data_IF_353815036042
#
_entry.id   IF_353815036042
#
_cell.length_a   1.000
_cell.length_b   1.000
_cell.length_c   1.000
_cell.angle_alpha   90.00
_cell.angle_beta   90.00
_cell.angle_gamma   90.00
#
_symmetry.space_group_name_H-M   'P 1'
#
loop_
_entity.id
_entity.type
_entity.pdbx_description
1 polymer ?
#
# COMPACT_ATOMS: atom_id res chain seq x y z
N UNK A 1 -14.99 0.75 -10.61
CA UNK A 1 -16.03 0.52 -8.92
C UNK A 1 -15.28 0.69 -7.88
N UNK A 2 -13.95 0.12 -7.44
CA UNK A 2 -13.13 0.41 -6.21
C UNK A 2 -12.80 1.12 -5.84
N UNK A 3 -12.19 2.07 -6.64
CA UNK A 3 -11.86 3.24 -6.13
C UNK A 3 -12.37 4.35 -5.70
N UNK A 4 -13.72 4.55 -6.55
CA UNK A 4 -14.47 5.25 -6.31
C UNK A 4 -15.40 5.36 -5.03
N UNK A 5 -15.17 4.21 -4.80
CA UNK A 5 -16.50 4.23 -2.91
C UNK A 5 -15.01 4.27 -2.46
N UNK A 6 -13.93 4.35 -2.40
CA UNK A 6 -12.82 4.40 -1.28
C UNK A 6 -12.61 6.61 -1.60
N UNK A 7 -12.99 6.60 -2.21
CA UNK A 7 -12.76 8.27 -2.73
C UNK A 7 -13.71 9.15 -1.82
N UNK A 8 -15.32 8.91 -2.11
CA UNK A 8 -16.28 9.13 -1.27
C UNK A 8 -16.06 9.07 0.31
N UNK A 9 -15.78 7.75 0.98
CA UNK A 9 -15.55 7.31 2.34
C UNK A 9 -14.43 8.39 2.39
N UNK A 10 -13.38 8.70 1.78
CA UNK A 10 -12.27 9.75 2.39
C UNK A 10 -12.66 11.40 2.26
N UNK A 11 -13.91 11.48 1.66
CA UNK A 11 -14.20 13.08 1.32
C UNK A 11 -15.10 13.10 2.93
N UNK A 12 -15.50 12.01 3.26
CA UNK A 12 -16.63 12.37 4.81
C UNK A 12 -15.58 12.94 5.98
N UNK A 13 -14.14 12.93 5.67
CA UNK A 13 -13.35 12.46 6.59
C UNK A 13 -12.21 14.03 6.05
N UNK A 14 -12.86 14.81 5.12
CA UNK A 14 -11.93 15.81 4.63
C UNK A 14 -10.50 15.93 3.65
N UNK A 15 -10.53 14.32 3.17
CA UNK A 15 -9.38 13.67 2.80
C UNK A 15 -9.85 14.10 1.34
N UNK A 16 -8.81 14.02 0.55
CA UNK A 16 -9.00 13.73 -0.86
C UNK A 16 -8.20 13.07 -1.49
N UNK A 17 -8.75 12.12 -2.25
CA UNK A 17 -8.07 10.92 -2.91
C UNK A 17 -7.71 11.37 -4.72
N UNK A 18 -6.65 11.27 -5.44
CA UNK A 18 -6.47 11.64 -6.56
C UNK A 18 -6.20 10.13 -7.06
N UNK A 19 -6.41 9.95 -8.65
CA UNK A 19 -5.88 8.45 -8.48
C UNK A 19 -5.82 8.60 -10.12
N UNK A 20 -4.90 8.07 -11.20
CA UNK A 20 -4.71 8.22 -12.43
C UNK A 20 -4.36 6.48 -12.45
N UNK A 21 -4.23 6.11 -13.66
CA UNK A 21 -3.66 4.65 -14.60
C UNK A 21 -2.97 5.09 -15.38
N UNK A 22 -1.85 4.51 -15.24
CA UNK A 22 -0.66 4.81 -16.29
C UNK A 22 -0.23 3.51 -16.52
N UNK A 23 -0.08 2.84 -17.88
CA UNK A 23 0.71 1.29 -18.14
C UNK A 23 1.65 1.16 -18.24
N UNK A 24 2.28 2.31 -18.46
CA UNK A 24 4.15 1.91 -18.53
C UNK A 24 4.40 2.74 -17.10
N UNK A 25 3.61 2.89 -16.16
CA UNK A 25 4.38 2.61 -14.68
C UNK A 25 4.51 1.95 -13.95
N UNK A 26 5.98 0.97 -13.68
CA UNK A 26 6.14 0.19 -13.21
C UNK A 26 6.85 0.38 -11.68
N UNK A 27 7.16 1.62 -11.49
CA UNK A 27 7.85 1.84 -10.37
C UNK A 27 6.85 1.64 -8.85
N UNK A 28 6.75 1.21 -7.94
CA UNK A 28 6.42 0.73 -6.87
C UNK A 28 7.08 1.87 -5.88
N UNK A 29 6.48 3.33 -5.19
CA UNK A 29 7.37 3.95 -4.60
C UNK A 29 5.86 4.45 -3.79
N UNK A 30 5.97 4.95 -2.49
CA UNK A 30 5.51 5.65 -1.63
C UNK A 30 6.13 7.00 -1.36
N UNK A 31 5.88 8.00 -1.54
CA UNK A 31 6.29 9.67 -1.37
C UNK A 31 5.50 9.97 -0.40
N UNK A 32 6.11 10.81 0.68
CA UNK A 32 5.47 11.57 1.64
C UNK A 32 5.69 13.61 1.21
N UNK A 33 5.52 14.56 1.55
CA UNK A 33 5.32 15.39 1.59
C UNK A 33 6.66 15.87 2.52
N UNK A 34 7.33 15.26 3.68
CA UNK A 34 8.70 15.59 4.38
C UNK A 34 9.78 14.86 3.47
N UNK A 35 9.62 14.20 2.50
CA UNK A 35 10.63 14.01 1.71
C UNK A 35 10.99 12.94 1.31
N UNK A 36 10.67 11.86 2.60
CA UNK A 36 10.68 10.35 2.90
C UNK A 36 10.34 10.02 0.84
N UNK A 37 10.91 8.65 0.93
CA UNK A 37 10.73 8.19 -0.55
C UNK A 37 11.14 6.52 0.42
N UNK A 38 9.65 5.69 -0.06
CA UNK A 38 10.10 4.61 0.41
C UNK A 38 9.89 3.59 -0.75
N UNK A 39 10.48 2.51 -1.42
CA UNK A 39 10.38 1.74 -2.47
C UNK A 39 10.59 0.14 -1.95
N UNK A 40 9.48 -0.26 -2.26
CA UNK A 40 8.89 -2.19 -2.13
C UNK A 40 9.09 -2.52 -3.18
N UNK A 41 9.98 -3.81 -3.57
CA UNK A 41 10.09 -4.61 -5.11
C UNK A 41 8.59 -4.99 -4.83
N UNK A 42 7.69 -5.23 -4.14
CA UNK A 42 6.28 -5.39 -4.37
C UNK A 42 5.40 -5.01 -4.36
N UNK A 43 5.66 -3.31 -4.15
CA UNK A 43 4.93 -2.17 -3.57
C UNK A 43 3.52 -2.80 -2.33
N UNK A 44 2.62 -2.33 -2.20
CA UNK A 44 1.87 -3.09 -0.95
C UNK A 44 1.65 -4.31 -1.17
N UNK A 45 1.94 -5.31 -1.94
CA UNK A 45 1.41 -6.91 -2.26
C UNK A 45 2.86 -7.82 -1.61
N UNK A 46 2.53 -7.12 -0.06
CA UNK A 46 3.89 -8.14 0.49
C UNK A 46 3.53 -9.48 1.20
N UNK A 47 1.86 -9.56 1.75
CA UNK A 47 1.60 -10.86 2.36
C UNK A 47 1.42 -11.69 1.62
N UNK A 48 1.52 -12.80 2.58
CA UNK A 48 0.77 -14.58 2.07
C UNK A 48 -0.43 -14.40 2.13
N UNK A 49 -1.05 -14.86 1.43
CA UNK A 49 -2.54 -15.21 1.67
C UNK A 49 -2.64 -16.17 2.85
N UNK A 50 -3.24 -16.10 3.93
CA UNK A 50 -3.80 -17.07 4.52
C UNK A 50 -4.35 -18.24 4.63
N UNK A 51 -3.85 -19.15 5.38
CA UNK A 51 -4.13 -20.85 5.29
C UNK A 51 -5.71 -20.44 5.31
N UNK A 52 -6.36 -19.93 6.42
CA UNK A 52 -7.81 -20.23 6.56
C UNK A 52 -8.09 -18.46 6.76
N UNK A 53 -9.52 -18.95 7.03
CA UNK A 53 -10.53 -17.68 7.44
C UNK A 53 -10.30 -17.13 9.27
N UNK A 54 -9.66 -18.71 9.89
CA UNK A 54 -9.66 -18.37 11.22
C UNK A 54 -8.08 -18.31 11.82
N UNK A 55 -7.06 -18.19 10.93
CA UNK A 55 -5.54 -17.89 11.33
C UNK A 55 -5.36 -16.96 12.11
N UNK A 56 -4.48 -16.25 12.67
CA UNK A 56 -4.46 -15.02 13.72
C UNK A 56 -4.24 -14.06 12.92
N UNK A 57 -3.58 -14.04 11.65
CA UNK A 57 -3.24 -13.10 10.73
C UNK A 57 -4.12 -12.65 9.84
N UNK A 58 -5.33 -13.16 9.84
CA UNK A 58 -6.39 -12.99 9.12
C UNK A 58 -6.93 -11.50 9.22
N UNK A 59 -7.01 -11.07 10.68
CA UNK A 59 -7.79 -9.65 11.07
C UNK A 59 -6.56 -8.12 11.49
N UNK A 60 -5.58 -8.99 11.60
CA UNK A 60 -4.12 -8.69 11.61
C UNK A 60 -3.06 -8.12 11.23
N UNK A 61 -2.55 -7.95 10.50
CA UNK A 61 -1.52 -7.88 9.47
C UNK A 61 0.40 -7.86 10.06
N UNK A 62 0.41 -7.39 10.88
CA UNK A 62 1.70 -7.56 12.01
C UNK A 62 1.68 -9.08 11.91
N UNK A 63 0.42 -10.14 12.34
CA UNK A 63 1.03 -11.30 12.26
C UNK A 63 0.19 -12.16 10.95
N UNK A 64 0.57 -11.35 10.22
CA UNK A 64 0.46 -11.66 8.77
C UNK A 64 1.37 -12.88 8.08
N UNK A 65 1.72 -13.19 7.64
CA UNK A 65 3.42 -14.41 7.32
C UNK A 65 3.66 -13.22 5.84
N UNK A 66 5.20 -13.02 5.86
CA UNK A 66 5.17 -12.06 4.77
C UNK A 66 5.77 -12.76 3.72
N UNK A 67 5.90 -12.52 2.11
CA UNK A 67 6.83 -12.41 1.20
C UNK A 67 7.85 -11.78 1.04
N UNK A 68 8.68 -12.69 0.55
CA UNK A 68 10.32 -12.11 0.76
C UNK A 68 10.38 -10.30 0.00
N UNK A 69 10.62 -9.65 0.63
CA UNK A 69 11.01 -7.96 -0.72
C UNK A 69 11.87 -7.34 0.13
N UNK A 70 12.70 -7.05 -0.71
CA UNK A 70 13.39 -5.29 -0.10
C UNK A 70 12.16 -4.24 0.03
N UNK A 71 12.81 -3.68 1.11
CA UNK A 71 12.22 -2.09 1.63
C UNK A 71 13.65 -1.50 1.65
N UNK A 72 13.50 -0.52 0.70
CA UNK A 72 14.81 0.60 0.68
C UNK A 72 14.11 2.34 1.40
N UNK A 73 14.31 2.47 1.97
CA UNK A 73 14.32 4.08 2.30
C UNK A 73 15.47 5.28 2.23
N UNK A 74 14.90 6.60 1.88
CA UNK A 74 15.52 7.19 1.24
C UNK A 74 14.83 8.40 1.58
N UNK A 75 15.82 9.78 1.98
CA UNK A 75 15.09 10.71 1.97
C UNK A 75 15.48 11.67 1.04
N UNK A 76 14.96 12.51 0.10
CA UNK A 76 15.06 13.63 -1.07
C UNK A 76 15.51 14.87 -0.31
N UNK A 77 17.01 15.44 -0.23
CA UNK A 77 17.23 16.34 0.31
C UNK A 77 16.67 17.74 -0.40
#
# INVERSE_FOLDING_TARGET
>A
MSLMLARCRLEDYSIELKWERDPNLHSREIKTDDGWVILSDRGLDIYKKPESRNEFGHFDLALQKCKQTKVHIRKKL
#
